data_IF_660668550377
#
_entry.id   IF_660668550377
#
_cell.length_a   1.000
_cell.length_b   1.000
_cell.length_c   1.000
_cell.angle_alpha   90.00
_cell.angle_beta   90.00
_cell.angle_gamma   90.00
#
_symmetry.space_group_name_H-M   'P 1'
#
loop_
_entity.id
_entity.type
_entity.pdbx_description
1 polymer ?
#
# COMPACT_ATOMS: atom_id res chain seq x y z
N UNK A 1 -45.51 -36.72 21.10
CA UNK A 1 -44.72 -35.05 21.42
C UNK A 1 -43.54 -35.06 20.77
N UNK A 2 -43.11 -34.86 19.56
CA UNK A 2 -41.70 -34.44 18.83
C UNK A 2 -41.49 -32.99 19.87
N UNK A 3 -40.20 -33.01 20.30
CA UNK A 3 -39.73 -31.78 20.15
C UNK A 3 -38.16 -32.06 20.21
N UNK A 4 -37.33 -32.03 19.06
CA UNK A 4 -36.55 -32.09 18.70
C UNK A 4 -35.62 -31.06 17.90
N UNK A 5 -35.14 -29.87 18.58
CA UNK A 5 -34.82 -28.44 17.91
C UNK A 5 -33.38 -29.28 17.29
N UNK A 6 -32.81 -29.09 16.36
CA UNK A 6 -31.71 -29.46 16.05
C UNK A 6 -30.72 -28.50 16.53
N UNK A 7 -29.07 -28.68 17.16
CA UNK A 7 -28.61 -27.56 17.78
C UNK A 7 -27.85 -26.70 16.91
N UNK A 8 -28.42 -25.18 17.20
CA UNK A 8 -27.21 -24.54 16.56
C UNK A 8 -25.88 -24.60 16.06
N UNK A 9 -25.68 -24.96 15.08
CA UNK A 9 -23.65 -24.94 14.79
C UNK A 9 -23.30 -23.68 15.59
N UNK A 10 -22.31 -23.64 16.61
CA UNK A 10 -21.73 -22.79 17.50
C UNK A 10 -20.36 -22.55 15.97
N UNK A 11 -20.59 -21.27 15.58
CA UNK A 11 -19.56 -20.84 15.02
C UNK A 11 -18.16 -21.03 15.52
N UNK A 12 -17.02 -21.42 14.73
CA UNK A 12 -15.85 -21.71 15.39
C UNK A 12 -14.98 -20.51 14.94
N UNK A 13 -14.13 -20.35 16.42
CA UNK A 13 -13.84 -18.82 16.44
C UNK A 13 -12.53 -19.43 15.74
N UNK A 14 -11.85 -17.82 15.34
CA UNK A 14 -10.95 -17.28 14.59
C UNK A 14 -10.80 -17.19 13.32
N UNK A 15 -11.12 -18.07 12.42
CA UNK A 15 -11.01 -17.73 10.81
C UNK A 15 -11.90 -16.90 10.03
N UNK A 16 -11.32 -16.42 9.48
CA UNK A 16 -11.86 -14.91 8.76
C UNK A 16 -13.02 -16.06 7.94
N UNK A 17 -14.43 -15.64 7.41
CA UNK A 17 -15.26 -15.73 7.25
C UNK A 17 -15.24 -15.10 5.97
N UNK A 18 -14.36 -15.72 5.52
CA UNK A 18 -14.28 -15.65 3.44
C UNK A 18 -15.26 -15.53 2.62
N UNK A 19 -16.79 -16.04 2.75
CA UNK A 19 -17.69 -15.54 2.32
C UNK A 19 -18.45 -14.07 2.55
N UNK A 20 -17.99 -14.11 4.16
CA UNK A 20 -18.96 -12.59 4.33
C UNK A 20 -17.86 -11.51 3.69
N UNK A 21 -16.78 -11.66 3.84
CA UNK A 21 -15.49 -10.66 3.57
C UNK A 21 -15.67 -10.71 1.79
N UNK A 22 -16.25 -11.47 0.97
CA UNK A 22 -16.42 -11.24 -0.45
C UNK A 22 -17.58 -10.60 -0.85
N UNK A 23 -18.74 -10.74 0.32
CA UNK A 23 -19.85 -9.80 0.05
C UNK A 23 -18.93 -8.23 0.68
N UNK A 24 -18.56 -8.03 1.82
CA UNK A 24 -18.25 -6.98 1.51
C UNK A 24 -17.39 -6.14 0.95
N UNK A 25 -16.37 -7.09 0.42
CA UNK A 25 -15.91 -5.98 -0.76
C UNK A 25 -16.18 -5.84 -2.32
N UNK A 26 -17.33 -7.11 -2.44
CA UNK A 26 -18.01 -6.80 -3.44
C UNK A 26 -19.48 -4.95 -3.64
N UNK A 27 -19.43 -4.97 -2.61
CA UNK A 27 -19.67 -3.29 -2.74
C UNK A 27 -18.99 -2.00 -2.59
N UNK A 28 -18.22 -2.34 -2.36
CA UNK A 28 -16.50 -1.63 -2.16
C UNK A 28 -16.45 -0.87 -3.57
N UNK A 29 -16.45 0.22 -4.13
CA UNK A 29 -16.06 0.97 -5.32
C UNK A 29 -14.49 0.71 -5.88
N UNK A 30 -14.18 0.00 -6.63
CA UNK A 30 -13.04 -0.03 -6.80
C UNK A 30 -11.90 0.92 -6.54
N UNK A 31 -12.50 2.49 -7.01
CA UNK A 31 -11.63 3.74 -6.88
C UNK A 31 -11.07 3.61 -4.99
N UNK A 32 -12.12 2.99 -4.16
CA UNK A 32 -11.62 3.53 -2.57
C UNK A 32 -10.66 1.87 -1.95
N UNK A 33 -10.87 0.99 -3.01
CA UNK A 33 -10.16 -0.31 -3.01
C UNK A 33 -8.30 0.08 -3.36
N UNK A 34 -8.36 0.83 -4.54
CA UNK A 34 -6.82 1.40 -5.13
C UNK A 34 -6.41 2.04 -4.14
N UNK A 35 -7.10 3.50 -3.90
CA UNK A 35 -6.91 4.26 -2.70
C UNK A 35 -6.12 3.99 -1.48
N UNK A 36 -7.19 2.92 -1.17
CA UNK A 36 -6.85 2.69 0.49
C UNK A 36 -5.66 1.76 0.29
N UNK A 37 -5.19 0.75 -0.85
CA UNK A 37 -4.12 0.08 -0.86
C UNK A 37 -2.99 0.55 -1.00
N UNK A 38 -2.98 1.90 -1.80
CA UNK A 38 -1.92 2.77 -2.26
C UNK A 38 -1.62 3.19 -0.92
N UNK A 39 -2.97 4.31 -0.06
CA UNK A 39 -2.36 4.41 1.51
C UNK A 39 -1.40 3.62 2.32
N UNK A 40 -1.81 2.15 2.22
CA UNK A 40 -1.21 1.14 3.02
C UNK A 40 0.58 0.71 1.90
N UNK A 41 0.22 0.92 1.24
CA UNK A 41 1.61 0.86 0.62
C UNK A 41 2.83 1.92 0.91
N UNK A 42 2.17 3.18 0.91
CA UNK A 42 2.71 4.60 1.32
C UNK A 42 3.21 4.50 2.64
N UNK A 43 2.38 4.14 3.48
CA UNK A 43 2.68 3.87 5.25
C UNK A 43 3.54 2.94 5.03
N UNK A 44 3.34 1.80 4.90
CA UNK A 44 4.06 0.88 4.77
C UNK A 44 6.28 1.34 4.54
N UNK A 45 5.99 1.63 3.46
CA UNK A 45 7.48 1.88 2.55
C UNK A 45 7.82 3.03 3.68
N UNK A 46 6.98 3.80 4.39
CA UNK A 46 7.56 5.15 5.05
C UNK A 46 7.99 4.63 6.29
N UNK A 47 7.15 3.32 6.76
CA UNK A 47 7.43 2.49 8.14
C UNK A 47 9.43 2.10 7.53
N UNK A 48 9.09 1.40 6.60
CA UNK A 48 10.30 0.79 6.11
C UNK A 48 11.97 1.55 6.00
N UNK A 49 11.93 3.02 5.97
CA UNK A 49 12.28 3.61 5.36
C UNK A 49 12.68 4.45 7.03
N UNK A 50 12.49 4.01 7.47
CA UNK A 50 12.29 4.91 9.30
C UNK A 50 11.47 5.98 9.46
N UNK A 51 10.90 6.41 8.58
CA UNK A 51 9.71 7.98 8.68
C UNK A 51 8.88 8.04 9.54
N UNK A 52 8.54 7.12 10.33
CA UNK A 52 7.34 6.91 11.55
C UNK A 52 7.08 7.47 12.62
N UNK A 53 8.76 7.81 12.82
CA UNK A 53 9.10 8.32 14.41
C UNK A 53 10.16 8.36 14.26
N UNK A 54 11.15 9.58 15.25
CA UNK A 54 11.98 10.09 15.13
C UNK A 54 12.96 8.79 16.03
N UNK A 55 13.89 9.20 15.35
CA UNK A 55 14.99 7.94 15.22
C UNK A 55 14.58 6.60 15.38
N UNK A 56 13.54 6.15 14.47
CA UNK A 56 13.40 4.78 14.17
C UNK A 56 14.47 4.15 14.30
N UNK A 57 14.48 2.63 15.17
CA UNK A 57 15.57 1.51 14.78
C UNK A 57 15.44 0.80 13.87
N UNK A 58 13.71 0.80 13.44
CA UNK A 58 13.71 -0.08 12.01
C UNK A 58 13.27 1.02 10.90
N UNK A 59 14.66 -0.17 9.88
CA UNK A 59 14.85 0.60 8.71
C UNK A 59 15.30 -0.43 7.78
N UNK A 60 14.48 -1.17 6.48
CA UNK A 60 14.39 -1.73 5.94
C UNK A 60 14.63 -1.23 4.58
N UNK A 61 16.06 -0.80 3.76
CA UNK A 61 15.86 -0.75 2.14
C UNK A 61 15.35 -1.43 1.53
N UNK A 62 16.11 -2.47 1.65
CA UNK A 62 15.13 -3.70 0.77
C UNK A 62 13.76 -3.76 0.62
N UNK A 63 12.91 -3.74 1.91
CA UNK A 63 11.51 -3.93 1.51
C UNK A 63 11.39 -2.46 1.30
N UNK A 64 11.56 -1.15 1.82
CA UNK A 64 11.06 0.32 0.95
C UNK A 64 11.10 -0.14 -0.43
N UNK A 65 12.10 -0.07 -1.07
CA UNK A 65 12.37 -0.58 -2.53
C UNK A 65 11.22 -1.12 -3.36
N UNK A 66 10.71 -2.51 -2.52
CA UNK A 66 9.50 -3.18 -3.49
C UNK A 66 8.55 -2.66 -3.36
N UNK A 67 7.94 -1.95 -1.72
CA UNK A 67 6.83 -1.41 -1.78
C UNK A 67 6.96 -0.10 -2.88
N UNK A 68 7.84 1.06 -2.63
CA UNK A 68 7.71 2.18 -2.99
C UNK A 68 7.41 1.73 -5.50
N UNK A 69 8.23 0.84 -5.53
CA UNK A 69 8.33 0.07 -7.17
C UNK A 69 6.76 -0.54 -6.79
N UNK A 70 6.36 -0.97 -6.06
CA UNK A 70 4.45 -1.56 -6.47
C UNK A 70 3.41 0.20 -6.28
N UNK A 71 4.07 0.73 -5.20
CA UNK A 71 3.29 1.57 -5.28
C UNK A 71 2.98 2.55 -6.90
N UNK A 72 4.34 2.92 -7.09
CA UNK A 72 4.85 3.46 -8.44
C UNK A 72 4.18 3.10 -9.66
N UNK A 73 4.17 1.66 -9.53
CA UNK A 73 3.35 0.75 -10.69
C UNK A 73 1.84 1.14 -10.58
N UNK A 74 1.23 0.68 -9.16
CA UNK A 74 0.14 1.52 -9.06
C UNK A 74 -0.73 2.54 -9.24
N UNK A 75 0.03 3.86 -8.84
CA UNK A 75 -0.39 4.89 -8.80
C UNK A 75 -0.29 5.68 -10.41
N UNK A 76 0.81 4.98 -11.52
CA UNK A 76 0.83 5.66 -12.63
C UNK A 76 -0.07 4.51 -13.54
N UNK A 77 -0.52 3.63 -13.07
CA UNK A 77 -2.19 2.62 -13.76
C UNK A 77 -3.27 2.91 -13.84
N UNK A 78 -3.47 3.16 -12.05
CA UNK A 78 -4.54 3.69 -12.09
C UNK A 78 -4.59 5.31 -12.07
N UNK A 79 -4.14 6.10 -12.74
CA UNK A 79 -4.27 7.82 -12.89
C UNK A 79 -5.35 8.04 -13.21
N UNK A 80 -6.13 7.35 -14.39
CA UNK A 80 -7.31 7.60 -14.90
C UNK A 80 -8.55 7.39 -14.38
N UNK A 81 -8.54 6.12 -13.35
CA UNK A 81 -9.24 5.34 -12.98
C UNK A 81 -9.58 6.16 -11.77
N UNK A 82 -8.92 6.79 -10.83
CA UNK A 82 -9.53 7.22 -9.56
C UNK A 82 -9.55 9.07 -9.65
N UNK A 83 -9.50 9.62 -10.80
CA UNK A 83 -9.71 11.08 -10.87
C UNK A 83 -8.04 12.07 -10.05
N UNK A 84 -8.23 13.04 -10.86
CA UNK A 84 -6.64 13.93 -10.54
C UNK A 84 -7.03 14.24 -8.98
N UNK A 85 -8.09 14.14 -8.33
CA UNK A 85 -8.18 14.50 -7.06
C UNK A 85 -7.62 13.68 -5.48
N UNK A 86 -7.33 12.28 -6.31
CA UNK A 86 -7.13 10.99 -5.48
C UNK A 86 -5.82 10.93 -5.87
N UNK A 87 -5.45 10.88 -7.06
CA UNK A 87 -4.03 10.94 -7.47
C UNK A 87 -2.63 11.58 -7.22
N UNK A 88 -3.38 13.33 -7.36
CA UNK A 88 -2.21 14.19 -6.96
C UNK A 88 -1.58 13.75 -5.48
N UNK A 89 -2.19 13.81 -4.46
CA UNK A 89 -1.68 13.19 -3.21
C UNK A 89 -0.80 11.99 -2.66
N UNK A 90 -1.16 11.16 -3.66
CA UNK A 90 -0.68 9.89 -3.72
C UNK A 90 0.74 9.95 -4.93
N UNK A 91 1.13 10.53 -5.85
CA UNK A 91 1.92 11.23 -5.95
C UNK A 91 3.10 11.73 -5.38
N UNK A 92 2.42 12.99 -4.42
CA UNK A 92 2.96 13.92 -4.20
C UNK A 92 3.71 12.93 -2.87
N UNK A 93 2.87 12.32 -1.98
CA UNK A 93 3.93 11.07 -1.04
C UNK A 93 4.90 10.31 -1.42
N UNK A 94 4.58 9.33 -2.64
CA UNK A 94 5.51 8.74 -3.51
C UNK A 94 6.37 9.67 -3.96
N UNK A 95 6.79 10.47 -4.71
CA UNK A 95 7.36 11.14 -4.91
C UNK A 95 8.81 11.66 -3.14
N UNK A 96 8.19 11.66 -2.11
CA UNK A 96 8.52 12.11 -1.01
C UNK A 96 9.65 10.88 -0.27
N UNK A 97 8.51 9.65 -0.87
CA UNK A 97 8.92 8.63 -0.31
C UNK A 97 10.48 8.17 -1.45
N UNK A 98 10.66 8.30 -2.71
CA UNK A 98 11.41 8.04 -3.41
C UNK A 98 12.71 9.03 -3.33
N UNK A 99 12.55 10.16 -2.59
CA UNK A 99 13.24 11.25 -2.03
C UNK A 99 14.19 11.07 -0.98
N UNK A 100 13.39 10.22 -0.06
CA UNK A 100 13.96 10.06 1.39
C UNK A 100 15.13 8.26 1.28
N UNK A 101 14.43 7.52 0.14
CA UNK A 101 14.71 6.48 -0.23
C UNK A 101 16.67 7.03 -0.54
N UNK A 102 16.21 8.15 -1.20
CA UNK A 102 17.61 8.42 -2.14
C UNK A 102 18.26 8.86 -1.07
N UNK A 103 17.85 9.61 -0.06
CA UNK A 103 18.94 9.92 0.90
C UNK A 103 19.61 9.16 1.79
N UNK A 104 18.68 8.01 1.86
CA UNK A 104 18.78 7.19 2.84
C UNK A 104 19.63 5.97 2.77
N UNK A 105 19.89 5.79 1.50
CA UNK A 105 20.25 4.47 0.27
C UNK A 105 22.11 5.52 0.50
N UNK A 106 23.34 3.99 1.23
CA UNK A 106 24.32 4.76 1.05
C UNK A 106 25.06 4.48 -0.02
N UNK A 107 24.13 3.57 -1.44
CA UNK A 107 24.81 3.39 -2.62
C UNK A 107 23.60 4.14 -3.34
N UNK A 108 23.38 5.23 -4.32
CA UNK A 108 22.83 5.87 -4.86
C UNK A 108 22.61 5.59 -6.21
N UNK A 109 21.33 4.75 -6.23
CA UNK A 109 20.86 4.84 -7.92
C UNK A 109 21.45 5.57 -8.62
N UNK A 110 21.74 5.17 -10.26
CA UNK A 110 21.49 6.22 -11.32
C UNK A 110 20.22 6.62 -11.57
N UNK A 111 20.38 7.71 -11.85
CA UNK A 111 19.23 8.45 -12.11
C UNK A 111 18.03 7.78 -13.42
N UNK A 112 16.66 7.58 -12.95
CA UNK A 112 15.91 6.22 -13.66
C UNK A 112 15.73 4.81 -12.66
N UNK A 113 16.84 4.56 -12.48
CA UNK A 113 16.88 3.59 -11.69
C UNK A 113 16.86 3.44 -10.08
N UNK A 114 16.22 4.16 -9.46
CA UNK A 114 15.59 4.35 -8.14
C UNK A 114 14.44 3.61 -8.04
N UNK A 115 13.58 3.34 -6.97
CA UNK A 115 12.89 2.65 -6.83
C UNK A 115 11.42 3.42 -7.08
N UNK A 116 10.65 2.57 -8.08
CA UNK A 116 9.89 2.72 -8.94
C UNK A 116 9.82 3.90 -10.12
N UNK A 117 10.94 4.42 -10.39
CA UNK A 117 11.73 5.56 -11.10
C UNK A 117 11.44 5.20 -12.80
N UNK A 118 10.83 3.55 -12.96
CA UNK A 118 10.62 3.19 -14.26
C UNK A 118 9.31 3.45 -14.23
N UNK A 119 8.53 3.86 -13.41
CA UNK A 119 7.46 4.36 -13.98
C UNK A 119 6.50 5.92 -13.98
N UNK A 120 7.70 6.84 -12.90
CA UNK A 120 7.40 7.76 -12.25
C UNK A 120 8.56 8.66 -13.38
N UNK A 121 10.03 8.23 -14.17
CA UNK A 121 11.19 9.29 -14.17
C UNK A 121 11.88 8.79 -13.19
N UNK A 122 13.18 10.11 -12.97
CA UNK A 122 13.64 10.41 -12.18
C UNK A 122 13.22 11.20 -11.53
N UNK A 123 13.81 11.22 -10.25
CA UNK A 123 13.15 12.15 -9.40
C UNK A 123 14.59 12.85 -8.65
N UNK A 124 14.15 14.71 -8.87
CA UNK A 124 15.00 15.93 -8.09
C UNK A 124 14.85 16.54 -6.59
N UNK A 125 15.28 16.11 -6.11
CA UNK A 125 15.17 17.41 -4.81
C UNK A 125 16.14 18.08 -4.98
#
# INVERSE_FOLDING_TARGET
>A
MTDATPPTEATADGAPDYDTMTRDIADVPAVEVITTVAVHLLSAAAVNLGLDKPDSEHKDLDEARKLITALAGLVTASATEISSFHAAPLRDGLKSLQLAFREASIVPDEPGQGPGEKFTGPVFG
#
